data_IF_401354639761
#
_entry.id   IF_401354639761
#
_cell.length_a   1.000
_cell.length_b   1.000
_cell.length_c   1.000
_cell.angle_alpha   90.00
_cell.angle_beta   90.00
_cell.angle_gamma   90.00
#
_symmetry.space_group_name_H-M   'P 1'
#
loop_
_entity.id
_entity.type
_entity.pdbx_description
1 polymer ?
#
# COMPACT_ATOMS: atom_id res chain seq x y z
N UNK A 1 -29.86 -16.01 1.18
CA UNK A 1 -28.35 -16.47 1.28
C UNK A 1 -27.36 -17.20 0.02
N UNK A 2 -26.51 -16.55 -0.27
CA UNK A 2 -25.78 -16.73 -1.83
C UNK A 2 -26.07 -18.27 -2.39
N UNK A 3 -26.33 -19.25 -1.90
CA UNK A 3 -27.16 -20.45 -1.92
C UNK A 3 -28.39 -20.74 -2.30
N UNK A 4 -29.18 -19.46 -2.68
CA UNK A 4 -30.63 -19.10 -3.27
C UNK A 4 -30.40 -19.00 -4.84
N UNK A 5 -29.43 -18.50 -5.05
CA UNK A 5 -29.19 -17.81 -6.20
C UNK A 5 -28.73 -19.21 -7.45
N UNK A 6 -28.96 -19.22 -8.68
CA UNK A 6 -27.90 -19.97 -9.78
C UNK A 6 -26.64 -19.94 -9.46
N UNK A 7 -25.88 -21.69 -9.76
CA UNK A 7 -24.85 -21.60 -9.83
C UNK A 7 -23.60 -20.75 -10.17
N UNK A 8 -24.26 -20.38 -11.17
CA UNK A 8 -22.87 -19.33 -11.90
C UNK A 8 -23.56 -17.70 -11.52
N UNK A 9 -24.27 -17.40 -10.70
CA UNK A 9 -24.45 -16.13 -9.77
C UNK A 9 -23.51 -16.41 -8.62
N UNK A 10 -23.83 -17.50 -8.01
CA UNK A 10 -22.73 -17.84 -6.60
C UNK A 10 -21.34 -17.89 -6.60
N UNK A 11 -21.20 -18.41 -7.92
CA UNK A 11 -19.80 -18.34 -8.15
C UNK A 11 -19.34 -16.75 -8.30
N UNK A 12 -20.05 -15.86 -9.06
CA UNK A 12 -19.40 -14.42 -9.33
C UNK A 12 -19.11 -13.94 -7.84
N UNK A 13 -20.42 -13.87 -6.82
CA UNK A 13 -20.77 -13.57 -5.77
C UNK A 13 -19.65 -13.72 -4.58
N UNK A 14 -19.17 -15.09 -4.91
CA UNK A 14 -18.07 -15.97 -4.08
C UNK A 14 -16.26 -14.95 -4.69
N UNK A 15 -16.43 -14.97 -6.12
CA UNK A 15 -15.09 -14.47 -6.71
C UNK A 15 -15.22 -12.86 -6.18
N UNK A 16 -16.18 -11.85 -5.96
CA UNK A 16 -16.05 -10.69 -5.48
C UNK A 16 -15.94 -10.52 -4.46
N UNK A 17 -16.53 -11.23 -3.23
CA UNK A 17 -16.09 -11.47 -2.01
C UNK A 17 -14.89 -11.74 -1.45
N UNK A 18 -14.20 -12.67 -2.14
CA UNK A 18 -12.59 -13.18 -2.58
C UNK A 18 -12.02 -12.07 -2.20
N UNK A 19 -11.99 -11.51 -3.34
CA UNK A 19 -11.14 -9.90 -3.76
C UNK A 19 -11.00 -9.41 -2.88
N UNK A 20 -12.87 -8.89 -2.53
CA UNK A 20 -12.84 -8.16 -1.05
C UNK A 20 -11.76 -8.03 0.05
N UNK A 21 -12.34 -9.63 0.23
CA UNK A 21 -11.56 -10.08 1.85
C UNK A 21 -9.97 -9.71 1.34
N UNK A 22 -9.30 -9.66 0.64
CA UNK A 22 -8.19 -9.48 0.26
C UNK A 22 -7.63 -8.36 0.11
N UNK A 23 -8.40 -7.46 -0.54
CA UNK A 23 -8.09 -5.69 -0.36
C UNK A 23 -7.97 -5.45 1.07
N UNK A 24 -9.01 -5.84 1.89
CA UNK A 24 -8.83 -5.80 3.46
C UNK A 24 -7.94 -5.78 4.18
N UNK A 25 -7.26 -7.09 3.51
CA UNK A 25 -6.33 -7.82 4.02
C UNK A 25 -4.90 -7.53 4.12
N UNK A 26 -5.06 -6.77 2.91
CA UNK A 26 -3.58 -6.09 2.42
C UNK A 26 -3.66 -4.41 2.55
N UNK A 27 -4.93 -3.97 3.34
CA UNK A 27 -5.27 -2.48 3.71
C UNK A 27 -4.73 -2.97 4.90
N UNK A 28 -4.96 -3.48 5.95
CA UNK A 28 -4.83 -3.65 7.28
C UNK A 28 -3.46 -4.34 7.20
N UNK A 29 -2.56 -4.88 6.22
CA UNK A 29 -1.08 -4.89 6.39
C UNK A 29 -0.60 -3.88 6.31
N UNK A 30 -0.83 -3.46 5.28
CA UNK A 30 0.13 -1.35 4.96
C UNK A 30 -0.26 -1.02 6.40
N UNK A 31 -1.59 -1.07 7.04
CA UNK A 31 -1.59 0.36 8.31
C UNK A 31 -0.89 -0.55 9.28
N UNK A 32 -0.48 -1.61 9.23
CA UNK A 32 0.53 -2.11 10.33
C UNK A 32 1.75 -1.65 10.34
N UNK A 33 2.26 -2.18 9.07
CA UNK A 33 3.53 -1.81 7.95
C UNK A 33 3.73 -0.29 8.57
N UNK A 34 2.68 0.68 7.92
CA UNK A 34 2.85 2.39 8.04
C UNK A 34 3.10 2.82 9.70
N UNK A 35 2.20 1.69 10.30
CA UNK A 35 2.21 2.60 11.89
C UNK A 35 3.69 2.32 12.52
N UNK A 36 4.00 1.18 12.38
CA UNK A 36 5.79 0.93 12.56
C UNK A 36 6.70 1.89 12.37
N UNK A 37 6.44 1.85 10.73
CA UNK A 37 7.68 2.56 10.16
C UNK A 37 7.63 4.32 9.70
N UNK A 38 6.51 4.68 9.83
CA UNK A 38 6.23 6.00 9.49
C UNK A 38 7.04 7.40 10.22
N UNK A 39 7.87 6.83 11.74
CA UNK A 39 8.55 7.71 12.04
C UNK A 39 10.00 7.81 11.48
N UNK A 40 10.42 6.57 10.90
CA UNK A 40 11.63 6.07 10.19
C UNK A 40 12.13 7.02 8.62
N UNK A 41 10.32 6.87 8.20
CA UNK A 41 10.39 7.39 6.85
C UNK A 41 10.43 9.00 7.23
N UNK A 42 9.67 9.51 8.21
CA UNK A 42 10.00 11.43 8.17
C UNK A 42 11.12 11.37 8.72
N UNK A 43 11.68 10.50 9.42
CA UNK A 43 13.71 10.33 9.84
C UNK A 43 14.32 10.79 8.60
N UNK A 44 14.05 9.93 7.80
CA UNK A 44 14.45 9.66 6.22
C UNK A 44 14.51 10.59 4.92
N UNK A 45 12.78 11.10 5.15
CA UNK A 45 12.65 12.39 4.20
C UNK A 45 13.43 14.01 5.17
N UNK A 46 13.58 13.81 6.66
CA UNK A 46 14.76 15.01 6.64
C UNK A 46 15.68 14.90 6.25
N UNK A 47 16.40 13.50 6.93
CA UNK A 47 18.12 13.68 6.41
C UNK A 47 18.19 13.79 5.01
N UNK A 48 17.19 13.56 4.39
CA UNK A 48 17.52 13.53 2.60
C UNK A 48 17.62 15.02 2.16
N UNK A 49 16.65 15.65 2.98
CA UNK A 49 16.38 17.33 3.10
C UNK A 49 17.62 18.07 3.36
N UNK A 50 18.79 17.94 4.56
CA UNK A 50 19.88 17.92 5.61
C UNK A 50 20.77 18.02 4.35
N UNK A 51 21.01 16.88 3.76
CA UNK A 51 21.68 16.35 2.67
C UNK A 51 21.83 16.91 1.48
N UNK A 52 20.36 17.67 1.12
CA UNK A 52 19.98 18.33 -0.13
C UNK A 52 20.70 19.75 -0.08
N UNK A 53 20.66 20.20 1.11
CA UNK A 53 20.83 21.55 1.64
C UNK A 53 22.08 21.78 1.66
N UNK A 54 23.10 20.81 2.19
CA UNK A 54 24.41 20.94 2.22
C UNK A 54 24.93 20.44 1.32
N UNK A 55 24.32 20.24 0.18
CA UNK A 55 24.92 20.18 -1.44
C UNK A 55 25.54 18.16 -1.41
N UNK A 56 25.22 17.39 -0.72
CA UNK A 56 25.63 16.16 -0.22
C UNK A 56 25.10 15.31 -1.20
N UNK A 57 23.49 15.71 -1.72
CA UNK A 57 22.46 15.14 -2.63
C UNK A 57 21.71 15.92 -3.06
N UNK A 58 21.51 15.14 -4.21
CA UNK A 58 20.53 15.86 -5.33
C UNK A 58 19.07 15.40 -5.15
N UNK A 59 17.83 15.62 -5.55
CA UNK A 59 16.94 15.39 -6.02
C UNK A 59 16.75 14.19 -6.97
N UNK A 60 15.94 12.84 -6.66
CA UNK A 60 15.79 12.04 -7.87
C UNK A 60 15.46 12.36 -8.80
N UNK A 61 16.00 12.66 -9.85
CA UNK A 61 15.62 12.69 -11.60
C UNK A 61 15.01 11.37 -11.98
N UNK A 62 13.93 11.17 -12.23
CA UNK A 62 12.87 10.19 -12.56
C UNK A 62 13.18 9.63 -14.38
N UNK A 63 13.28 10.68 -14.86
CA UNK A 63 13.43 11.00 -16.22
C UNK A 63 14.84 10.18 -16.59
N UNK A 64 15.84 10.07 -15.92
CA UNK A 64 17.26 9.83 -16.23
C UNK A 64 17.09 8.17 -15.17
N UNK A 65 15.99 7.59 -14.98
CA UNK A 65 16.23 5.93 -14.74
C UNK A 65 15.74 5.15 -15.96
#
# INVERSE_FOLDING_TARGET
MVESLPDDLQEKVIEHIRDYIADLEDEKRWDVLFERTQNNLVAAAGKAKQEIAAGQSVPMDYEQL
#
